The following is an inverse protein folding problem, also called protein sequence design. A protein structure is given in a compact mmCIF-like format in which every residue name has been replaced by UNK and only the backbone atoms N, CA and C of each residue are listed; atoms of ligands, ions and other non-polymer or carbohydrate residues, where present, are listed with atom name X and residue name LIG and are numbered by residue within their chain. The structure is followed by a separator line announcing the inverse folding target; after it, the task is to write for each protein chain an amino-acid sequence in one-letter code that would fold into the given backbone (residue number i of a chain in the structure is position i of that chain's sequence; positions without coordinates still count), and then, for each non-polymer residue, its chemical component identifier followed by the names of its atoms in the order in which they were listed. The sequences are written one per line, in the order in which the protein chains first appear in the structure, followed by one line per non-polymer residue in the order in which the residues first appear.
data_IF_815666138374
#
_entry.id   IF_815666138374
#
_cell.length_a   1.000
_cell.length_b   1.000
_cell.length_c   1.000
_cell.angle_alpha   90.00
_cell.angle_beta   90.00
_cell.angle_gamma   90.00
#
_symmetry.space_group_name_H-M   'P 1'
#
loop_
_entity.id
_entity.type
_entity.pdbx_description
1 polymer ?
#
# COMPACT_ATOMS: atom_id res chain seq x y z
N UNK A 1 21.19 50.52 -1.71
CA UNK A 1 20.52 49.72 -0.44
C UNK A 1 20.02 48.93 -0.74
N UNK A 2 19.36 48.87 -1.85
CA UNK A 2 17.73 48.16 -1.96
C UNK A 2 17.92 46.58 -3.09
N UNK A 3 18.74 46.64 -3.66
CA UNK A 3 19.35 45.24 -4.39
C UNK A 3 20.02 44.17 -3.55
N UNK A 4 20.79 44.45 -2.34
CA UNK A 4 21.01 43.36 -1.79
C UNK A 4 19.83 42.72 -0.73
N UNK A 5 19.40 42.80 -0.50
CA UNK A 5 17.72 42.35 0.30
C UNK A 5 17.09 41.70 -0.56
N UNK A 6 16.71 42.01 -1.39
CA UNK A 6 15.81 40.63 -2.67
C UNK A 6 16.76 39.93 -2.80
N UNK A 7 17.68 40.22 -3.35
CA UNK A 7 18.76 38.90 -2.99
C UNK A 7 18.98 38.19 -2.27
N UNK A 8 19.52 38.42 -0.92
CA UNK A 8 19.46 37.27 0.29
C UNK A 8 18.33 36.53 0.54
N UNK A 9 16.89 37.05 0.58
CA UNK A 9 15.31 36.75 0.97
C UNK A 9 15.12 35.63 -0.45
N UNK A 10 15.22 35.94 -1.77
CA UNK A 10 15.56 34.50 -2.84
C UNK A 10 16.48 33.43 -2.54
N UNK A 11 17.27 33.97 -2.44
CA UNK A 11 18.21 32.49 -1.74
C UNK A 11 18.11 31.94 -0.43
N UNK A 12 17.84 32.55 0.49
CA UNK A 12 16.93 32.40 1.77
C UNK A 12 15.32 31.04 1.34
N UNK A 13 15.15 31.87 0.63
CA UNK A 13 13.87 31.08 0.20
C UNK A 13 14.01 29.82 -0.76
N UNK A 14 15.24 29.83 -1.96
CA UNK A 14 15.83 28.71 -2.58
C UNK A 14 16.67 27.69 -1.20
N UNK A 15 16.88 27.96 -0.82
CA UNK A 15 18.02 26.95 0.42
C UNK A 15 16.78 26.37 1.30
N UNK A 16 15.49 26.88 1.43
CA UNK A 16 14.45 26.48 2.34
C UNK A 16 13.72 24.93 1.04
N UNK A 17 13.77 25.56 0.24
CA UNK A 17 13.18 24.72 -0.69
C UNK A 17 13.78 23.60 -1.38
N UNK A 18 15.25 23.74 -0.86
CA UNK A 18 15.95 23.04 -1.57
C UNK A 18 15.96 21.81 -0.01
N UNK A 19 16.06 22.15 1.48
CA UNK A 19 16.44 21.82 1.69
C UNK A 19 14.96 20.89 2.27
N UNK A 20 13.97 21.63 2.26
CA UNK A 20 12.52 20.61 2.35
C UNK A 20 12.39 19.58 1.48
N UNK A 21 12.87 20.09 0.27
CA UNK A 21 13.20 18.62 -1.04
C UNK A 21 14.15 17.77 -0.38
N UNK A 22 15.67 18.12 0.00
CA UNK A 22 16.04 16.64 0.27
C UNK A 22 15.43 15.86 1.55
N UNK A 23 14.81 16.71 2.48
CA UNK A 23 14.01 15.86 3.30
C UNK A 23 13.10 14.70 3.13
N UNK A 24 12.24 15.52 2.18
CA UNK A 24 11.03 14.19 1.66
C UNK A 24 12.04 13.81 0.59
N UNK A 25 12.83 13.79 -0.11
CA UNK A 25 13.75 12.94 -1.03
C UNK A 25 14.23 11.61 0.21
N UNK A 26 14.67 12.01 1.52
CA UNK A 26 15.52 11.16 2.37
C UNK A 26 14.09 9.97 2.87
N UNK A 27 13.05 10.88 4.15
CA UNK A 27 12.37 10.27 4.33
C UNK A 27 10.92 9.89 3.54
N UNK A 28 10.74 10.34 2.75
CA UNK A 28 9.15 10.10 1.91
C UNK A 28 9.36 8.62 0.49
N UNK A 29 10.42 9.59 -0.01
CA UNK A 29 10.35 9.01 -1.52
C UNK A 29 11.14 7.42 -1.27
N UNK A 30 12.74 7.65 -0.62
CA UNK A 30 13.67 6.95 -0.44
C UNK A 30 12.38 5.48 0.02
N UNK A 31 11.54 5.64 1.05
CA UNK A 31 11.24 4.96 2.05
C UNK A 31 10.06 3.91 1.45
N UNK A 32 9.08 4.76 0.50
CA UNK A 32 8.05 4.56 -0.14
C UNK A 32 8.17 3.54 -0.95
N UNK A 33 9.22 3.94 -1.92
CA UNK A 33 9.41 3.25 -3.50
C UNK A 33 10.29 1.91 -2.81
N UNK A 34 11.19 1.65 -1.52
CA UNK A 34 11.34 0.44 -1.40
C UNK A 34 10.40 -0.10 -0.76
N UNK A 35 9.48 0.00 -0.15
CA UNK A 35 8.47 -0.39 0.70
C UNK A 35 7.50 -1.06 -0.97
N UNK A 36 7.32 -0.02 -1.53
CA UNK A 36 6.58 -0.16 -2.60
C UNK A 36 6.90 -1.63 -4.02
N UNK A 37 8.17 -1.43 -4.03
CA UNK A 37 9.16 -2.58 -4.72
C UNK A 37 9.42 -4.00 -3.92
N UNK A 38 9.58 -3.96 -2.54
CA UNK A 38 9.35 -5.01 -1.71
C UNK A 38 7.89 -5.86 -1.62
N UNK A 39 7.24 -5.49 -2.43
CA UNK A 39 5.40 -5.55 -2.19
C UNK A 39 5.39 -6.50 -4.15
N UNK A 40 5.75 -5.69 -5.00
CA UNK A 40 5.26 -6.00 -6.52
C UNK A 40 6.53 -7.07 -7.01
N UNK A 41 7.93 -6.91 -6.24
CA UNK A 41 8.65 -7.95 -6.42
C UNK A 41 9.17 -9.10 -5.59
N UNK A 42 7.73 -9.30 -4.63
CA UNK A 42 8.07 -10.46 -4.21
C UNK A 42 8.42 -11.57 -4.73
N UNK A 43 8.62 -12.42 -3.90
CA UNK A 43 9.25 -13.74 -5.37
C UNK A 43 8.49 -14.62 -4.38
N UNK A 44 7.89 -14.86 -3.46
CA UNK A 44 6.63 -15.99 -2.63
C UNK A 44 5.71 -15.61 -2.89
N UNK A 45 4.16 -16.38 -2.73
CA UNK A 45 2.91 -16.50 -2.96
C UNK A 45 2.86 -15.45 -1.68
N UNK A 46 2.05 -13.80 -1.93
CA UNK A 46 1.52 -13.40 -1.07
C UNK A 46 0.09 -13.31 -0.64
N UNK A 47 -0.38 -13.12 0.50
CA UNK A 47 -2.16 -13.35 0.65
C UNK A 47 -2.22 -12.16 1.75
N UNK A 48 -3.09 -11.84 1.60
CA UNK A 48 -3.90 -10.75 2.31
C UNK A 48 -5.00 -11.04 2.99
N UNK A 49 -4.42 -11.27 4.35
CA UNK A 49 -6.36 -11.08 4.81
C UNK A 49 -6.42 -9.79 5.25
N UNK A 50 -7.66 -9.14 4.25
CA UNK A 50 -8.63 -7.71 4.81
C UNK A 50 -9.48 -8.14 5.22
N UNK A 51 -9.40 -8.02 7.09
CA UNK A 51 -9.93 -7.82 7.50
C UNK A 51 -10.70 -6.48 8.22
N UNK A 52 -10.57 -5.54 7.68
CA UNK A 52 -11.11 -4.34 8.06
C UNK A 52 -11.30 -3.42 6.79
N UNK A 53 -11.16 -1.70 6.54
CA UNK A 53 -11.15 -1.19 5.87
C UNK A 53 -9.44 -1.46 5.54
N UNK A 54 -9.08 -0.79 4.00
CA UNK A 54 -8.05 -0.38 3.52
C UNK A 54 -8.14 0.57 2.87
N UNK A 55 -7.01 1.18 3.59
CA UNK A 55 -6.96 3.07 3.14
C UNK A 55 -5.17 3.52 2.87
N UNK A 56 -5.33 4.20 1.62
CA UNK A 56 -4.32 4.94 1.26
C UNK A 56 -2.97 4.24 1.01
N UNK A 57 -1.74 4.23 1.30
CA UNK A 57 -0.23 3.68 0.77
C UNK A 57 -0.86 1.71 1.08
N UNK A 58 -1.56 1.65 2.17
CA UNK A 58 -2.53 0.40 2.74
C UNK A 58 -2.77 -0.56 1.77
N UNK A 59 -3.81 0.28 1.10
CA UNK A 59 -5.11 0.02 -0.05
C UNK A 59 -4.05 -0.54 -1.66
N UNK A 60 -3.07 0.28 -2.05
CA UNK A 60 -2.39 0.32 -3.00
C UNK A 60 -1.50 -0.88 -2.61
N UNK A 61 -1.03 -1.16 -1.12
CA UNK A 61 0.41 -1.88 -1.35
C UNK A 61 -0.30 -3.59 -1.80
N UNK A 62 -1.39 -3.55 -0.93
CA UNK A 62 -2.02 -5.01 -0.62
C UNK A 62 -2.50 -5.35 -2.16
N UNK A 63 -2.85 -4.39 -2.84
CA UNK A 63 -3.19 -4.71 -4.55
C UNK A 63 -2.24 -5.41 -5.11
N UNK A 64 -1.03 -5.67 -4.89
CA UNK A 64 0.32 -6.26 -5.02
C UNK A 64 0.03 -8.15 -4.27
N UNK A 65 -1.07 -8.11 -3.44
CA UNK A 65 -0.99 -9.78 -3.22
C UNK A 65 -1.32 -10.66 -4.27
N UNK A 66 -1.06 -11.71 -4.26
CA UNK A 66 -1.68 -12.92 -5.18
C UNK A 66 -3.03 -13.25 -5.03
N UNK A 67 -3.29 -12.90 -3.99
CA UNK A 67 -4.69 -13.29 -3.03
C UNK A 67 -4.77 -12.57 -2.32
N UNK A 68 -6.41 -12.07 -2.37
CA UNK A 68 -6.75 -10.79 -1.36
C UNK A 68 -8.40 -11.56 -0.87
N UNK A 69 -8.20 -11.95 0.37
CA UNK A 69 -9.90 -12.43 0.97
C UNK A 69 -10.42 -11.94 1.97
N UNK A 70 -11.58 -11.83 2.02
CA UNK A 70 -12.22 -10.87 3.51
C UNK A 70 -13.08 -11.57 4.14
N UNK A 71 -12.94 -11.72 5.43
CA UNK A 71 -14.13 -12.66 6.25
C UNK A 71 -15.41 -11.80 6.11
N UNK A 72 -16.03 -12.85 6.14
CA UNK A 72 -18.00 -12.73 5.86
C UNK A 72 -18.59 -13.05 7.56
N UNK A 73 -19.13 -11.70 8.03
CA UNK A 73 -19.61 -12.32 9.81
C UNK A 73 -20.93 -13.29 9.22
N UNK A 74 -21.26 -14.29 9.82
CA UNK A 74 -22.38 -14.72 9.34
C UNK A 74 -24.15 -14.30 9.85
N UNK A 75 -23.43 -13.43 11.26
CA UNK A 75 -24.75 -12.98 11.96
C UNK A 75 -25.14 -11.07 11.41
N UNK A 76 -23.87 -10.78 10.81
CA UNK A 76 -23.73 -9.10 10.80
C UNK A 76 -23.57 -9.00 9.31
N UNK A 77 -24.84 -8.51 8.47
CA UNK A 77 -24.92 -7.99 7.54
C UNK A 77 -23.67 -6.45 7.27
N UNK A 78 -23.11 -5.93 7.84
CA UNK A 78 -22.38 -4.75 8.35
C UNK A 78 -20.98 -5.70 8.08
N UNK A 79 -20.24 -6.76 7.66
CA UNK A 79 -18.95 -6.55 7.96
C UNK A 79 -18.53 -6.27 6.36
N UNK A 80 -19.33 -6.79 5.56
CA UNK A 80 -18.92 -6.21 3.92
C UNK A 80 -18.96 -5.06 3.61
N UNK A 81 -20.06 -4.21 4.31
CA UNK A 81 -20.96 -2.54 4.03
C UNK A 81 -19.21 -1.99 5.00
N UNK A 82 -18.81 -2.44 6.19
CA UNK A 82 -17.62 -1.90 7.10
C UNK A 82 -16.55 -1.80 6.37
N UNK A 83 -16.19 -2.89 5.82
CA UNK A 83 -14.60 -2.67 4.53
C UNK A 83 -14.84 -2.43 3.80
N UNK A 84 -14.20 -1.64 3.46
CA UNK A 84 -13.89 -0.76 2.00
C UNK A 84 -12.25 -0.72 1.63
N UNK A 85 -12.16 -0.21 0.21
CA UNK A 85 -10.48 0.26 -0.26
C UNK A 85 -11.14 1.54 -0.05
N UNK A 86 -10.14 2.93 0.09
CA UNK A 86 -9.84 4.06 -0.21
C UNK A 86 -8.59 4.47 -0.03
N UNK A 87 -8.66 5.55 -1.32
CA UNK A 87 -6.85 6.11 -1.65
C UNK A 87 -7.50 7.32 -1.58
N UNK A 88 -7.24 7.87 -0.53
CA UNK A 88 -7.81 10.14 -0.33
C UNK A 88 -6.65 10.86 -0.97
N UNK A 89 -5.42 10.11 -2.02
CA UNK A 89 -4.91 10.84 -2.29
C UNK A 89 -5.09 12.45 -2.63
N UNK A 90 -5.71 12.54 -3.78
CA UNK A 90 -6.46 13.93 -4.13
C UNK A 90 -7.26 14.27 -3.01
N UNK A 91 -7.63 13.88 -2.34
CA UNK A 91 -8.38 15.06 -0.44
C UNK A 91 -7.09 15.14 -0.01
N UNK A 92 -6.12 14.73 -0.19
CA UNK A 92 -4.92 15.50 0.44
C UNK A 92 -4.04 15.47 0.14
N UNK A 93 -3.79 16.32 -1.13
CA UNK A 93 -3.18 16.87 -2.12
C UNK A 93 -2.07 16.32 -2.65
N UNK A 94 -2.17 15.13 -2.13
CA UNK A 94 -0.89 13.80 -2.90
C UNK A 94 -1.88 12.89 -4.40
N UNK A 95 -0.64 12.36 -5.50
CA UNK A 95 -0.65 11.84 -5.79
C UNK A 95 -0.45 10.33 -5.43
N UNK A 96 -0.89 9.71 -6.51
CA UNK A 96 -1.44 7.51 -6.51
C UNK A 96 0.17 7.68 -5.62
N UNK A 97 0.20 6.26 -4.87
CA UNK A 97 1.63 5.85 -3.99
C UNK A 97 1.26 4.70 -4.12
N UNK A 98 2.41 3.64 -3.83
CA UNK A 98 2.14 2.48 -3.83
C UNK A 98 2.39 1.41 -5.67
N UNK A 99 2.36 2.36 -6.27
CA UNK A 99 1.88 2.05 -7.63
C UNK A 99 0.37 2.15 -8.19
N UNK A 100 -0.68 2.59 -7.31
CA UNK A 100 -1.57 2.48 -7.23
C UNK A 100 -2.73 3.09 -8.62
N UNK A 101 -1.23 3.96 -9.55
CA UNK A 101 -2.18 4.38 -10.65
C UNK A 101 -1.71 3.46 -11.72
N UNK A 102 -1.31 2.42 -11.57
CA UNK A 102 -0.78 1.01 -12.22
C UNK A 102 -2.06 -0.16 -11.92
N UNK A 103 -1.50 -0.40 -10.62
CA UNK A 103 -2.13 -1.52 -10.29
C UNK A 103 -3.42 -1.74 -10.21
N UNK A 104 -4.01 -0.24 -9.99
CA UNK A 104 -5.99 -0.31 -9.27
C UNK A 104 -6.34 -0.20 -10.51
N UNK A 105 -5.93 0.30 -12.18
CA UNK A 105 -6.27 0.26 -12.96
C UNK A 105 -6.52 -1.45 -13.84
N UNK A 106 -5.40 -2.16 -13.72
CA UNK A 106 -5.82 -3.45 -13.78
C UNK A 106 -6.03 -4.09 -13.09
N UNK A 107 -6.39 -4.29 -11.73
CA UNK A 107 -6.93 -5.09 -10.71
C UNK A 107 -8.60 -4.84 -10.68
N UNK A 108 -8.47 -3.31 -10.18
CA UNK A 108 -10.26 -3.15 -10.19
C UNK A 108 -11.03 -2.93 -11.99
N UNK A 109 -9.85 -2.12 -12.52
CA UNK A 109 -10.22 -2.16 -14.37
C UNK A 109 -10.73 -0.29 -14.05
N UNK A 110 -10.36 -0.05 -15.37
CA UNK A 110 -10.27 1.77 -15.34
C UNK A 110 -11.31 2.13 -14.84
N UNK A 111 -12.73 1.98 -15.13
CA UNK A 111 -13.68 2.64 -14.65
C UNK A 111 -13.46 2.88 -12.86
N UNK A 112 -13.39 1.81 -12.31
CA UNK A 112 -13.63 1.73 -10.79
C UNK A 112 -11.85 2.25 -10.18
N UNK A 113 -10.71 2.41 -11.00
CA UNK A 113 -10.20 2.61 -10.71
C UNK A 113 -10.28 4.23 -10.63
N UNK A 114 -10.86 4.81 -11.72
CA UNK A 114 -10.83 6.48 -11.81
C UNK A 114 -12.14 6.90 -10.55
N UNK A 115 -12.72 5.84 -9.65
CA UNK A 115 -13.50 6.18 -8.77
C UNK A 115 -12.68 6.00 -7.69
N UNK A 116 -12.30 5.56 -7.48
CA UNK A 116 -11.02 4.84 -6.28
C UNK A 116 -9.84 6.61 -6.34
N UNK A 117 -9.50 6.54 -7.47
CA UNK A 117 -8.28 7.73 -7.53
C UNK A 117 -8.64 9.43 -7.92
N UNK A 118 -9.52 9.12 -8.42
CA UNK A 118 -9.63 10.43 -9.13
C UNK A 118 -10.55 11.51 -7.93
N UNK A 119 -11.78 10.25 -7.66
CA UNK A 119 -12.80 11.17 -6.93
C UNK A 119 -12.90 10.67 -5.43
N UNK A 120 -11.61 9.86 -5.10
CA UNK A 120 -11.59 9.37 -3.17
C UNK A 120 -12.82 8.46 -3.02
N UNK A 121 -13.57 7.52 -3.93
CA UNK A 121 -14.49 6.76 -3.07
C UNK A 121 -14.10 6.11 -2.75
N UNK A 122 -14.82 5.70 -1.54
CA UNK A 122 -14.69 4.57 -1.06
C UNK A 122 -15.15 3.54 -1.66
N UNK A 123 -14.55 2.35 -2.46
CA UNK A 123 -14.97 1.02 -3.11
C UNK A 123 -15.28 -0.41 -1.84
N UNK A 124 -16.49 -0.17 -1.38
CA UNK A 124 -17.17 -1.25 -0.50
C UNK A 124 -16.94 -2.73 -1.23
N UNK A 125 -16.77 -3.76 0.01
CA UNK A 125 -16.03 -5.30 -0.18
C UNK A 125 -16.42 -5.92 -0.98
N UNK A 126 -18.17 -5.65 -1.22
CA UNK A 126 -18.81 -6.25 -2.60
C UNK A 126 -18.51 -5.67 -4.10
N UNK A 127 -18.23 -4.49 -4.15
CA UNK A 127 -18.23 -3.94 -5.25
C UNK A 127 -16.68 -4.65 -5.91
N UNK A 128 -15.14 -4.63 -4.40
CA UNK A 128 -13.95 -5.37 -4.72
C UNK A 128 -14.37 -6.76 -4.98
N UNK A 129 -14.75 -7.33 -4.27
CA UNK A 129 -15.20 -8.88 -5.28
C UNK A 129 -15.91 -8.83 -6.31
N UNK A 130 -16.60 -7.80 -6.91
CA UNK A 130 -17.53 -7.88 -7.90
C UNK A 130 -16.37 -7.41 -9.23
N UNK A 131 -15.28 -6.89 -8.99
CA UNK A 131 -14.43 -6.43 -9.87
C UNK A 131 -13.20 -7.27 -9.88
N UNK A 132 -13.33 -8.44 -8.93
CA UNK A 132 -12.19 -9.71 -8.84
C UNK A 132 -10.53 -8.71 -7.98
N UNK A 133 -10.80 -7.82 -7.42
CA UNK A 133 -9.70 -7.21 -6.54
C UNK A 133 -10.01 -8.00 -5.45
N UNK A 134 -10.81 -8.62 -4.75
CA UNK A 134 -11.21 -9.66 -3.65
C UNK A 134 -11.29 -11.13 -4.49
N UNK A 135 -10.05 -12.16 -3.88
CA UNK A 135 -10.83 -13.64 -4.43
C UNK A 135 -11.60 -14.44 -3.79
N UNK A 136 -12.15 -14.02 -2.97
CA UNK A 136 -13.15 -14.52 -2.35
C UNK A 136 -13.46 -14.35 -0.64
N UNK A 137 -14.89 -14.14 -0.28
CA UNK A 137 -14.97 -14.01 0.81
C UNK A 137 -15.22 -15.11 1.86
N UNK A 138 -14.82 -15.34 2.85
CA UNK A 138 -14.71 -16.41 3.79
C UNK A 138 -15.37 -15.98 5.01
N UNK A 139 -16.32 -17.57 5.60
CA UNK A 139 -16.61 -17.13 6.81
C UNK A 139 -15.58 -16.86 7.80
N UNK A 140 -16.35 -15.80 8.92
CA UNK A 140 -15.52 -15.01 9.89
C UNK A 140 -15.87 -15.77 11.14
N UNK A 141 -14.91 -17.01 11.22
CA UNK A 141 -14.83 -17.56 12.41
C UNK A 141 -13.86 -16.32 13.61
N UNK A 142 -14.28 -16.41 15.18
CA UNK A 142 -13.39 -15.68 15.88
C UNK A 142 -11.72 -15.45 15.72
N UNK A 143 -11.34 -16.82 14.60
CA UNK A 143 -9.84 -16.46 14.23
C UNK A 143 -10.11 -16.78 12.91
N UNK A 144 -10.69 -15.26 11.98
CA UNK A 144 -10.26 -15.26 10.94
C UNK A 144 -8.81 -15.54 9.72
N UNK A 145 -8.01 -15.09 10.99
CA UNK A 145 -6.88 -15.50 10.73
C UNK A 145 -6.60 -16.59 9.98
N UNK A 146 -6.82 -17.88 11.11
CA UNK A 146 -6.01 -19.63 11.32
C UNK A 146 -6.89 -19.51 10.25
N UNK A 147 -8.14 -19.02 9.64
CA UNK A 147 -9.32 -19.66 8.52
C UNK A 147 -8.50 -19.54 6.93
N UNK A 148 -8.01 -18.21 7.20
CA UNK A 148 -7.29 -18.18 5.94
C UNK A 148 -5.92 -18.95 5.52
N UNK A 149 -5.20 -18.93 7.37
CA UNK A 149 -4.19 -20.27 6.89
C UNK A 149 -4.17 -21.50 6.70
N UNK A 150 -5.61 -21.87 7.16
CA UNK A 150 -6.19 -23.45 6.61
C UNK A 150 -6.45 -23.47 5.16
N UNK A 151 -7.12 -22.68 4.49
CA UNK A 151 -7.25 -22.50 3.58
C UNK A 151 -6.31 -22.09 2.29
N UNK A 152 -5.37 -21.25 2.83
CA UNK A 152 -4.35 -21.40 2.42
C UNK A 152 -3.82 -22.76 2.41
N UNK A 153 -3.15 -23.08 3.28
CA UNK A 153 -2.35 -24.92 3.50
C UNK A 153 -3.78 -25.95 2.63
N UNK A 154 -4.74 -25.75 2.78
CA UNK A 154 -5.51 -26.52 1.92
C UNK A 154 -5.59 -26.20 0.17
N UNK A 155 -5.56 -25.73 -0.08
CA UNK A 155 -5.00 -24.49 -1.42
C UNK A 155 -3.58 -25.05 -1.77
N UNK A 156 -2.86 -24.93 -1.49
CA UNK A 156 -1.01 -24.63 -1.78
C UNK A 156 -0.54 -25.78 -0.61
N UNK A 157 -0.70 -26.67 -0.02
CA UNK A 157 0.00 -27.39 0.54
C UNK A 157 -0.23 -28.87 0.33
N UNK A 158 -1.86 -28.75 -0.18
CA UNK A 158 -2.10 -30.19 -1.09
C UNK A 158 -0.68 -30.87 -1.87
N UNK A 159 -0.30 -32.26 -1.98
CA UNK A 159 0.45 -32.98 -2.82
C UNK A 159 0.04 -32.92 -4.47
N UNK A 160 -0.98 -32.15 -4.95
CA UNK A 160 -0.85 -31.66 -6.30
C UNK A 160 -0.43 -30.68 -6.79
N UNK A 161 0.57 -29.47 -6.15
CA UNK A 161 1.44 -28.21 -6.60
C UNK A 161 2.78 -28.34 -6.59
N UNK A 162 3.31 -28.29 -7.63
CA UNK A 162 4.39 -28.58 -7.51
C UNK A 162 5.23 -26.75 -7.03
N UNK A 163 5.77 -26.72 -6.01
CA UNK A 163 6.67 -25.38 -5.70
C UNK A 163 7.45 -24.54 -6.28
N UNK A 164 7.96 -25.28 -7.00
CA UNK A 164 9.00 -24.48 -7.67
C UNK A 164 8.40 -23.85 -9.25
N UNK A 165 7.48 -25.08 -9.32
CA UNK A 165 6.90 -24.26 -10.53
C UNK A 165 5.30 -23.49 -10.81
N UNK A 166 5.10 -23.05 -9.40
CA UNK A 166 3.82 -22.25 -8.91
C UNK A 166 4.97 -20.81 -8.68
N UNK A 167 6.09 -20.73 -7.96
CA UNK A 167 7.24 -19.61 -7.81
C UNK A 167 7.53 -19.22 -9.27
N UNK A 168 7.90 -20.41 -10.00
CA UNK A 168 8.29 -20.12 -11.77
C UNK A 168 7.13 -19.12 -12.03
N UNK A 169 6.00 -19.62 -12.17
CA UNK A 169 5.32 -19.31 -13.24
C UNK A 169 4.44 -17.95 -12.16
N UNK A 170 4.79 -17.64 -11.20
CA UNK A 170 4.32 -16.19 -10.04
C UNK A 170 5.48 -15.18 -11.07
N UNK A 171 6.61 -15.23 -11.10
CA UNK A 171 7.88 -14.95 -11.83
C UNK A 171 7.18 -14.73 -13.62
N UNK A 172 7.13 -15.33 -14.09
CA UNK A 172 6.57 -15.39 -15.70
C UNK A 172 5.60 -13.95 -15.48
N UNK A 173 4.58 -14.59 -14.78
CA UNK A 173 2.96 -13.67 -14.26
C UNK A 173 3.81 -12.21 -14.70
N UNK A 174 4.73 -12.12 -13.52
CA UNK A 174 5.26 -10.90 -13.52
C UNK A 174 6.21 -9.83 -14.02
N UNK A 175 6.78 -10.67 -15.12
CA UNK A 175 7.97 -10.10 -16.05
C UNK A 175 6.82 -9.51 -17.27
N UNK A 176 5.44 -9.87 -17.38
CA UNK A 176 5.16 -8.86 -18.72
C UNK A 176 4.44 -7.80 -18.28
N UNK A 177 5.10 -7.23 -16.89
CA UNK A 177 4.14 -5.85 -16.02
C UNK A 177 5.48 -4.93 -15.05
N UNK A 178 6.71 -5.82 -14.68
CA UNK A 178 7.49 -5.60 -14.07
C UNK A 178 8.46 -4.23 -14.40
N UNK A 179 8.43 -4.00 -15.83
CA UNK A 179 9.18 -2.72 -16.16
C UNK A 179 8.35 -1.53 -15.90
N UNK A 180 6.66 -1.55 -16.45
CA UNK A 180 6.03 -1.03 -16.31
C UNK A 180 5.59 -0.46 -14.43
N UNK A 181 5.56 -1.47 -13.73
CA UNK A 181 5.83 -1.14 -12.25
C UNK A 181 6.83 -0.20 -11.71
N UNK A 182 8.02 -0.38 -11.82
CA UNK A 182 9.06 -0.16 -11.50
C UNK A 182 9.23 1.64 -12.43
N UNK A 183 8.82 1.67 -13.19
CA UNK A 183 9.07 3.00 -14.05
C UNK A 183 7.56 3.61 -13.14
N UNK A 184 6.46 2.91 -13.15
CA UNK A 184 5.18 3.79 -11.94
C UNK A 184 6.02 4.37 -10.91
N UNK A 185 6.79 2.95 -10.30
CA UNK A 185 6.86 3.25 -8.99
C UNK A 185 7.70 5.22 -8.55
N UNK A 186 8.63 4.61 -9.51
CA UNK A 186 9.80 6.08 -9.83
C UNK A 186 8.96 7.04 -9.91
N UNK A 187 7.75 7.25 -11.16
CA UNK A 187 6.53 8.75 -11.08
C UNK A 187 6.01 9.11 -10.36
N UNK A 188 5.48 8.05 -9.47
CA UNK A 188 4.27 8.54 -8.71
C UNK A 188 5.41 9.67 -7.22
N UNK A 189 6.39 8.57 -7.01
CA UNK A 189 7.08 9.15 -5.49
C UNK A 189 7.98 10.19 -5.93
N UNK A 190 7.91 10.51 -7.61
CA UNK A 190 8.52 11.80 -7.30
C UNK A 190 7.83 12.82 -7.70
N UNK A 191 6.22 12.50 -8.37
CA UNK A 191 5.45 13.39 -8.11
C UNK A 191 4.74 13.95 -6.76
N UNK A 192 5.14 12.85 -5.93
CA UNK A 192 4.95 13.39 -4.85
C UNK A 192 5.66 13.47 -3.53
N UNK A 193 6.79 13.61 -4.29
CA UNK A 193 8.06 14.73 -3.59
C UNK A 193 7.68 15.95 -4.26
N UNK A 194 7.43 16.71 -5.36
CA UNK A 194 7.25 17.87 -5.68
C UNK A 194 5.91 18.04 -5.37
N UNK A 195 5.17 17.48 -4.33
CA UNK A 195 4.20 18.20 -3.59
C UNK A 195 3.99 18.39 -1.96
N UNK A 196 4.76 16.90 -1.46
CA UNK A 196 5.28 17.47 -0.31
C UNK A 196 6.62 18.48 0.10
N UNK A 197 7.53 18.64 -0.96
CA UNK A 197 8.40 19.91 -0.65
C UNK A 197 7.68 21.26 -1.20
N UNK A 198 6.64 21.00 -1.79
CA UNK A 198 5.88 22.52 -2.13
C UNK A 198 4.72 22.89 -0.18
N UNK A 199 4.79 21.58 0.80
CA UNK A 199 4.36 21.77 1.71
C UNK A 199 2.25 21.72 1.74
N UNK A 200 1.99 21.20 0.63
CA UNK A 200 0.78 20.56 0.34
C UNK A 200 -0.15 19.80 1.14
N UNK A 201 0.22 18.50 1.21
CA UNK A 201 0.19 17.74 2.12
C UNK A 201 -0.29 18.31 3.64
N UNK A 202 0.46 18.54 4.39
CA UNK A 202 0.61 18.89 5.21
C UNK A 202 -0.30 19.85 6.08
N UNK A 203 -1.09 20.55 5.04
CA UNK A 203 -2.16 21.21 5.45
C UNK A 203 -3.01 20.67 5.73
N UNK A 204 -3.34 19.44 4.74
CA UNK A 204 -4.33 18.65 4.37
C UNK A 204 -4.94 17.36 5.76
N UNK A 205 -3.72 17.15 6.01
CA UNK A 205 -3.38 16.03 6.98
C UNK A 205 -3.75 16.05 8.47
N UNK A 206 -4.02 17.60 8.60
CA UNK A 206 -4.97 17.82 10.21
C UNK A 206 -6.19 17.16 10.18
N UNK A 207 -7.13 16.55 9.60
CA UNK A 207 -7.95 15.94 9.73
C UNK A 207 -8.57 14.55 9.12
N UNK A 208 -7.63 13.61 9.27
CA UNK A 208 -7.45 12.46 8.61
C UNK A 208 -7.33 11.37 9.89
N UNK A 209 -8.71 10.09 9.69
CA UNK A 209 -8.19 8.83 10.75
C UNK A 209 -7.48 7.81 10.30
N UNK A 210 -6.39 7.36 11.25
CA UNK A 210 -6.04 5.58 10.52
C UNK A 210 -6.42 4.47 10.81
N UNK A 211 -6.53 3.42 10.10
CA UNK A 211 -6.87 1.93 10.07
C UNK A 211 -5.67 1.26 10.25
N UNK A 212 -5.99 -0.56 10.22
CA UNK A 212 -5.15 -1.70 10.63
C UNK A 212 -5.54 -2.93 9.58
N UNK A 213 -4.49 -3.49 8.96
CA UNK A 213 -4.64 -4.93 8.57
C UNK A 213 -3.26 -5.63 8.79
N UNK A 214 -3.67 -7.03 8.39
CA UNK A 214 -2.78 -8.14 8.05
C UNK A 214 -2.05 -8.67 6.92
N UNK A 215 -0.78 -8.79 6.52
CA UNK A 215 -0.30 -9.56 5.69
C UNK A 215 0.40 -11.29 5.84
N UNK A 216 -0.04 -12.01 5.26
CA UNK A 216 0.76 -13.64 5.28
C UNK A 216 1.82 -13.75 3.82
N UNK A 217 2.98 -14.03 4.32
CA UNK A 217 4.25 -14.68 3.61
C UNK A 217 4.40 -16.33 3.88
N UNK A 218 4.32 -16.84 2.38
CA UNK A 218 4.41 -18.24 2.97
C UNK A 218 5.65 -18.57 3.15
N UNK A 219 5.54 -19.39 4.39
CA UNK A 219 6.73 -19.68 4.98
C UNK A 219 7.73 -18.63 6.04
N UNK A 220 7.33 -17.96 6.33
CA UNK A 220 7.33 -16.66 7.30
C UNK A 220 6.45 -16.21 8.27
N UNK A 221 5.18 -16.95 8.53
CA UNK A 221 3.99 -16.38 9.23
C UNK A 221 3.83 -15.33 8.83
N UNK A 222 2.59 -14.99 9.99
CA UNK A 222 1.86 -13.72 9.62
C UNK A 222 2.55 -12.50 10.03
N UNK A 223 2.60 -11.31 9.56
CA UNK A 223 2.80 -9.82 10.07
C UNK A 223 1.76 -9.24 10.16
N UNK A 224 1.56 -7.96 11.24
CA UNK A 224 0.89 -7.21 10.96
C UNK A 224 1.59 -5.71 10.13
N UNK A 225 0.77 -4.88 9.81
CA UNK A 225 1.54 -3.80 9.22
C UNK A 225 0.39 -2.92 9.74
N UNK A 226 0.85 -1.89 10.41
CA UNK A 226 -0.15 -1.21 11.03
C UNK A 226 -0.78 -1.73 12.20
N UNK A 227 -0.20 -1.18 13.64
CA UNK A 227 -0.87 -0.50 14.72
C UNK A 227 -0.18 1.05 14.78
N UNK A 228 -1.27 1.95 15.27
CA UNK A 228 -1.12 2.97 16.59
C UNK A 228 -2.48 3.45 16.46
N UNK A 229 -3.01 3.25 17.20
CA UNK A 229 -3.92 4.27 18.15
C UNK A 229 -2.68 5.72 18.57
N UNK A 230 -2.64 6.22 18.42
CA UNK A 230 -1.96 7.38 18.55
C UNK A 230 -2.75 8.83 18.12
N UNK A 231 -3.18 9.97 18.50
CA UNK A 231 -3.22 11.44 18.12
C UNK A 231 -1.56 11.59 17.37
N UNK A 232 -1.97 12.36 15.82
CA UNK A 232 -0.72 12.65 15.28
C UNK A 232 -0.02 13.17 16.14
N UNK A 233 1.13 12.96 16.82
CA UNK A 233 2.48 13.81 17.47
C UNK A 233 3.01 14.51 16.22
N UNK A 234 3.02 15.86 16.02
CA UNK A 234 4.17 16.55 15.21
C UNK A 234 5.22 16.23 14.79
N UNK A 235 4.91 14.95 13.50
CA UNK A 235 6.34 14.27 12.49
C UNK A 235 5.63 13.25 12.10
N UNK A 236 5.69 13.28 10.62
CA UNK A 236 5.38 12.40 9.97
C UNK A 236 6.74 11.11 9.75
N UNK A 237 7.42 11.10 10.74
CA UNK A 237 8.45 10.42 10.93
C UNK A 237 8.11 8.98 10.89
N UNK A 238 7.03 8.69 11.80
CA UNK A 238 7.22 7.66 12.62
C UNK A 238 6.09 6.51 12.06
N UNK A 239 5.70 6.91 10.50
CA UNK A 239 4.90 6.15 9.80
C UNK A 239 6.12 5.52 8.60
N UNK A 240 7.25 6.17 8.72
CA UNK A 240 8.24 5.74 8.12
C UNK A 240 9.05 4.95 8.42
N UNK A 241 9.11 4.72 9.95
CA UNK A 241 9.44 3.86 10.57
C UNK A 241 8.96 2.51 10.24
N UNK A 242 7.48 2.44 10.90
CA UNK A 242 6.58 1.37 10.66
C UNK A 242 6.90 0.60 9.37
N UNK A 243 6.96 1.58 8.27
CA UNK A 243 7.02 0.79 6.80
C UNK A 243 8.66 0.56 6.52
N UNK A 244 9.71 1.12 7.10
CA UNK A 244 10.65 0.39 7.37
C UNK A 244 11.04 -0.91 7.92
N UNK A 245 10.51 -0.86 9.40
CA UNK A 245 10.08 -2.54 9.89
C UNK A 245 9.55 -3.65 9.07
N UNK A 246 8.68 -3.08 8.41
CA UNK A 246 7.91 -4.10 7.27
C UNK A 246 8.73 -4.29 5.93
N UNK A 247 9.58 -3.39 5.76
CA UNK A 247 10.05 -3.55 4.81
C UNK A 247 11.28 -4.75 4.85
N UNK A 248 12.38 -4.02 6.11
CA UNK A 248 13.06 -5.11 6.92
C UNK A 248 12.72 -6.27 7.08
N UNK A 249 11.76 -6.15 7.41
CA UNK A 249 10.98 -7.90 7.89
C UNK A 249 11.21 -8.83 6.78
N UNK A 250 10.64 -7.99 5.47
CA UNK A 250 10.28 -9.01 3.96
C UNK A 250 11.86 -8.89 3.19
N UNK A 251 12.18 -8.06 3.87
CA UNK A 251 13.65 -8.62 3.50
C UNK A 251 14.64 -9.57 4.04
N UNK A 252 14.80 -9.43 5.38
CA UNK A 252 15.46 -10.94 6.07
C UNK A 252 14.16 -12.17 5.54
N UNK A 253 13.13 -11.86 5.12
CA UNK A 253 12.12 -13.45 4.83
C UNK A 253 12.49 -13.90 3.33
N UNK A 254 13.45 -12.58 2.81
CA UNK A 254 13.89 -13.00 1.64
C UNK A 254 15.25 -13.79 1.59
N UNK A 255 15.89 -13.09 2.72
CA UNK A 255 17.74 -13.45 2.82
C UNK A 255 17.43 -15.05 3.49
N UNK A 256 16.39 -15.76 3.89
CA UNK A 256 16.64 -16.73 4.73
C UNK A 256 16.58 -18.08 3.74
N UNK A 257 16.61 -18.14 2.32
CA UNK A 257 17.07 -19.40 1.58
C UNK A 257 18.32 -19.77 1.40
#
# INVERSE_FOLDING_TARGET
MKGVIVHADKEQALAKDEAARKLWLATYTAVNIDVTRAFFSHPKILITAMNGPAVGLSAALIAHSDFIYHPHEPDNHSATEESFLLTPFVTLGLVGEGCASYTFAKRLGLSKANEALLSARKIPASELLACGFLNKILPSTPSFLSDIRKHAEDTWGGYQLNRACVLEMKKLIRMGWETEMEATNVREHFAGLEKFANGIPQGEFVSAILVTFWIFVQHSGFFRIGQAPYEIPAGLVDIGLAFIKAVKTLERNTATQ
#
